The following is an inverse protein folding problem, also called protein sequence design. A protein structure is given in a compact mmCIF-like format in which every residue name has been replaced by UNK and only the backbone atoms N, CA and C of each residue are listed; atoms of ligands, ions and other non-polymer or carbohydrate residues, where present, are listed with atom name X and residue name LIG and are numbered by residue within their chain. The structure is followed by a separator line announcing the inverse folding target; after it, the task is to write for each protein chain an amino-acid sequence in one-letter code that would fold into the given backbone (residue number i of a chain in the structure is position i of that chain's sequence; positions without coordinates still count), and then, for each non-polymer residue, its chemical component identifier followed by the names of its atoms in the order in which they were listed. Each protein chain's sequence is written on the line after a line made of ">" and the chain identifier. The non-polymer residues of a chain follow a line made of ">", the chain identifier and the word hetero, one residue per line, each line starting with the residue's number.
data_IF_107353872759
#
_entry.id   IF_107353872759
#
_cell.length_a   1.000
_cell.length_b   1.000
_cell.length_c   1.000
_cell.angle_alpha   90.00
_cell.angle_beta   90.00
_cell.angle_gamma   90.00
#
_symmetry.space_group_name_H-M   'P 1'
#
loop_
_entity.id
_entity.type
_entity.pdbx_description
1 polymer ?
#
# COMPACT_ATOMS: atom_id res chain seq x y z
N UNK A 1 9.84 -57.12 -35.45
CA UNK A 1 8.89 -56.42 -35.31
C UNK A 1 9.72 -55.58 -34.17
N UNK A 2 10.07 -54.09 -35.15
CA UNK A 2 10.90 -53.07 -34.51
C UNK A 2 10.52 -51.84 -35.87
N UNK A 3 9.40 -51.85 -36.41
CA UNK A 3 9.00 -51.05 -37.32
C UNK A 3 7.51 -50.34 -36.97
N UNK A 4 7.37 -50.84 -36.24
CA UNK A 4 5.89 -50.29 -35.39
C UNK A 4 5.90 -49.49 -34.34
N UNK A 5 7.36 -48.92 -33.62
CA UNK A 5 7.29 -47.87 -32.71
C UNK A 5 7.90 -46.91 -32.85
N UNK A 6 8.61 -46.52 -34.21
CA UNK A 6 8.73 -45.39 -34.83
C UNK A 6 7.72 -44.76 -35.35
N UNK A 7 6.83 -44.91 -35.56
CA UNK A 7 5.77 -44.32 -35.87
C UNK A 7 4.57 -43.30 -35.49
N UNK A 8 4.76 -44.47 -33.98
CA UNK A 8 4.06 -43.86 -32.69
C UNK A 8 4.54 -42.49 -32.07
N UNK A 9 6.18 -42.73 -31.55
CA UNK A 9 6.78 -41.50 -31.47
C UNK A 9 6.80 -39.93 -32.19
N UNK A 10 6.79 -40.49 -33.14
CA UNK A 10 7.19 -39.19 -34.48
C UNK A 10 5.59 -38.67 -34.25
N UNK A 11 4.45 -39.11 -34.43
CA UNK A 11 3.07 -38.16 -33.81
C UNK A 11 2.98 -37.68 -32.83
N UNK A 12 3.72 -38.66 -32.01
CA UNK A 12 3.42 -37.91 -30.25
C UNK A 12 4.59 -36.13 -30.45
N UNK A 13 5.55 -36.92 -30.62
CA UNK A 13 6.38 -35.80 -31.54
C UNK A 13 6.58 -34.62 -31.75
N UNK A 14 5.36 -34.59 -32.62
CA UNK A 14 4.83 -33.37 -33.32
C UNK A 14 3.11 -32.67 -32.39
N UNK A 15 2.23 -33.84 -31.79
CA UNK A 15 1.39 -33.04 -30.81
C UNK A 15 1.94 -32.44 -29.66
N UNK A 16 3.13 -33.18 -28.96
CA UNK A 16 3.81 -32.88 -28.21
C UNK A 16 4.08 -30.81 -28.51
N UNK A 17 4.95 -30.72 -29.57
CA UNK A 17 5.26 -29.65 -30.04
C UNK A 17 3.75 -28.48 -29.98
N UNK A 18 3.39 -28.86 -30.65
CA UNK A 18 2.09 -27.96 -30.53
C UNK A 18 1.26 -27.67 -29.64
N UNK A 19 1.57 -28.34 -28.17
CA UNK A 19 1.13 -27.79 -27.19
C UNK A 19 1.90 -26.96 -25.98
N UNK A 20 3.22 -26.56 -27.09
CA UNK A 20 3.94 -25.53 -26.13
C UNK A 20 3.43 -24.36 -26.59
N UNK A 21 2.96 -24.06 -27.37
CA UNK A 21 2.81 -22.66 -28.38
C UNK A 21 1.63 -21.87 -27.91
N UNK A 22 0.72 -22.21 -26.89
CA UNK A 22 -0.48 -21.33 -26.54
C UNK A 22 -0.85 -20.88 -25.16
N UNK A 23 0.69 -20.93 -24.83
CA UNK A 23 0.87 -20.33 -23.46
C UNK A 23 1.95 -18.88 -23.73
N UNK A 24 1.74 -18.03 -24.84
CA UNK A 24 2.06 -16.64 -24.52
C UNK A 24 0.64 -15.80 -24.37
N UNK A 25 0.47 -16.27 -22.97
CA UNK A 25 -0.94 -14.92 -22.93
C UNK A 25 0.19 -14.45 -22.22
N UNK A 26 0.22 -12.89 -23.05
CA UNK A 26 1.19 -11.48 -22.95
C UNK A 26 0.66 -11.03 -21.80
N UNK A 27 1.80 -11.71 -21.09
CA UNK A 27 2.57 -10.93 -19.87
C UNK A 27 3.11 -10.02 -20.37
N UNK A 28 2.15 -8.91 -20.62
CA UNK A 28 2.58 -7.29 -20.84
C UNK A 28 3.42 -6.94 -19.34
N UNK A 29 4.51 -6.93 -19.35
CA UNK A 29 5.30 -6.70 -18.91
C UNK A 29 5.76 -5.35 -18.55
N UNK A 30 4.84 -4.77 -17.91
CA UNK A 30 5.05 -3.14 -17.98
C UNK A 30 5.99 -3.22 -17.03
N UNK A 31 7.04 -2.66 -17.92
CA UNK A 31 8.74 -2.46 -16.97
C UNK A 31 7.76 -0.98 -16.52
N UNK A 32 8.83 -1.10 -15.10
CA UNK A 32 8.09 -0.34 -13.81
C UNK A 32 9.01 1.29 -15.08
N UNK A 33 7.93 2.20 -14.52
CA UNK A 33 8.43 3.88 -14.72
C UNK A 33 9.84 3.74 -13.95
N UNK A 34 11.16 3.78 -15.03
CA UNK A 34 12.18 4.12 -14.23
C UNK A 34 12.48 5.19 -13.68
N UNK A 35 12.52 5.83 -11.86
CA UNK A 35 12.61 7.29 -11.83
C UNK A 35 13.59 8.11 -12.57
N UNK A 36 14.70 7.75 -12.54
CA UNK A 36 16.33 8.14 -13.28
C UNK A 36 16.17 8.65 -14.38
N UNK A 37 14.96 8.62 -15.03
CA UNK A 37 15.02 9.38 -16.92
C UNK A 37 14.24 10.22 -16.38
N UNK A 38 12.93 10.36 -15.72
CA UNK A 38 12.39 11.08 -15.31
C UNK A 38 12.00 12.16 -14.38
N UNK A 39 12.68 12.15 -13.56
CA UNK A 39 12.84 13.06 -12.40
C UNK A 39 14.77 13.65 -12.06
N UNK A 40 14.68 14.90 -12.48
CA UNK A 40 15.99 15.96 -12.28
C UNK A 40 16.25 15.90 -11.44
N UNK A 41 17.36 15.48 -10.80
CA UNK A 41 17.82 15.41 -9.24
C UNK A 41 18.58 17.02 -9.11
N UNK A 42 18.58 17.56 -9.50
CA UNK A 42 19.52 19.14 -9.55
C UNK A 42 17.97 20.08 -9.56
N UNK A 43 16.19 19.25 -9.83
CA UNK A 43 15.50 20.38 -9.79
C UNK A 43 14.34 19.90 -8.80
N UNK A 44 14.50 20.46 -8.12
CA UNK A 44 13.09 19.85 -6.86
C UNK A 44 12.15 21.51 -7.09
N UNK A 45 10.70 20.59 -7.77
CA UNK A 45 9.17 21.49 -7.52
C UNK A 45 9.26 21.87 -6.34
N UNK A 46 8.62 23.27 -6.36
CA UNK A 46 8.33 23.94 -5.66
C UNK A 46 6.64 23.41 -4.74
N UNK A 47 5.91 23.37 -5.60
CA UNK A 47 4.14 23.02 -5.49
C UNK A 47 3.88 21.84 -6.47
N UNK A 48 2.58 21.67 -6.43
CA UNK A 48 1.78 20.49 -6.96
C UNK A 48 2.41 20.28 -8.90
N UNK A 49 2.01 22.19 -9.28
CA UNK A 49 1.67 22.32 -10.44
C UNK A 49 2.96 22.39 -11.18
N UNK A 50 4.14 22.61 -10.68
CA UNK A 50 5.87 22.54 -11.26
C UNK A 50 6.13 20.75 -11.04
N UNK A 51 5.54 20.35 -10.32
CA UNK A 51 5.80 18.89 -10.24
C UNK A 51 5.31 17.83 -11.32
N UNK A 52 4.04 18.05 -11.68
CA UNK A 52 3.27 17.78 -12.51
C UNK A 52 4.01 18.49 -14.42
N UNK A 53 4.31 19.80 -13.98
CA UNK A 53 5.00 19.85 -15.34
C UNK A 53 6.40 19.40 -15.58
N UNK A 54 7.00 19.33 -14.86
CA UNK A 54 8.11 18.38 -14.66
C UNK A 54 7.76 16.89 -14.85
N UNK A 55 6.98 16.38 -14.67
CA UNK A 55 6.59 14.74 -14.75
C UNK A 55 6.18 14.80 -16.51
N UNK A 56 5.49 15.90 -16.49
CA UNK A 56 4.69 15.85 -18.26
C UNK A 56 5.95 16.21 -19.06
N UNK A 57 6.74 16.94 -18.67
CA UNK A 57 8.20 17.26 -19.70
C UNK A 57 9.08 15.84 -19.93
N UNK A 58 9.51 15.61 -19.19
CA UNK A 58 10.49 14.16 -18.86
C UNK A 58 9.61 12.96 -19.73
N UNK A 59 8.37 12.82 -19.19
CA UNK A 59 7.66 11.78 -20.32
C UNK A 59 7.66 11.71 -21.84
N UNK A 60 8.27 10.55 -22.31
CA UNK A 60 7.92 10.49 -23.90
C UNK A 60 6.60 10.32 -24.52
N UNK A 61 6.08 10.71 -25.54
CA UNK A 61 5.10 10.84 -25.89
C UNK A 61 4.49 9.51 -26.01
N UNK A 62 5.46 8.45 -26.50
CA UNK A 62 4.99 6.47 -26.38
C UNK A 62 4.61 6.12 -24.75
N UNK A 63 5.00 6.89 -23.90
CA UNK A 63 4.90 6.37 -22.40
C UNK A 63 3.82 6.98 -21.60
N UNK A 64 3.27 8.52 -22.26
CA UNK A 64 2.31 9.02 -21.81
C UNK A 64 1.05 8.39 -22.71
N UNK A 65 0.71 8.03 -23.82
CA UNK A 65 0.39 7.43 -24.64
C UNK A 65 0.04 5.64 -23.67
N UNK A 66 1.41 5.04 -23.35
CA UNK A 66 0.55 3.96 -22.35
C UNK A 66 0.30 3.72 -21.20
N UNK A 67 0.21 4.88 -20.76
CA UNK A 67 -0.37 5.70 -19.01
C UNK A 67 -1.93 5.42 -19.23
N UNK A 68 -2.01 6.47 -20.65
CA UNK A 68 -3.83 6.73 -20.71
C UNK A 68 -4.41 5.42 -21.22
N UNK A 69 -3.65 4.64 -21.28
CA UNK A 69 -4.19 2.86 -21.57
C UNK A 69 -4.36 2.30 -20.30
N UNK A 70 -4.03 2.68 -19.30
CA UNK A 70 -4.13 1.91 -17.75
C UNK A 70 -5.47 2.93 -17.40
N UNK A 71 -5.98 2.30 -15.94
CA UNK A 71 -6.81 2.75 -15.03
C UNK A 71 -6.09 3.72 -14.27
N UNK A 72 -6.52 4.86 -13.35
CA UNK A 72 -5.83 5.60 -12.30
C UNK A 72 -5.25 4.66 -11.17
N UNK A 73 -6.04 3.27 -11.02
CA UNK A 73 -5.64 3.22 -9.82
C UNK A 73 -4.51 1.79 -10.46
N UNK A 74 -4.44 1.41 -11.45
CA UNK A 74 -3.40 0.63 -12.14
C UNK A 74 -2.47 1.70 -12.51
N UNK A 75 -2.35 2.54 -12.33
CA UNK A 75 -1.26 3.10 -13.50
C UNK A 75 -0.38 4.14 -11.78
N UNK A 76 -1.60 4.46 -10.42
CA UNK A 76 -0.81 4.87 -9.49
C UNK A 76 -0.01 3.37 -8.84
N UNK A 77 -1.05 3.02 -8.51
CA UNK A 77 -0.35 1.36 -7.76
C UNK A 77 0.80 0.75 -8.81
N UNK A 78 1.08 0.60 -9.83
CA UNK A 78 2.48 0.66 -10.73
C UNK A 78 3.35 1.21 -10.04
N UNK A 79 2.84 2.63 -10.25
CA UNK A 79 3.97 3.74 -10.01
C UNK A 79 4.62 4.13 -9.11
N UNK A 80 3.73 3.73 -7.71
CA UNK A 80 4.26 4.19 -6.71
C UNK A 80 5.67 3.62 -6.15
N UNK A 81 5.88 1.90 -6.25
CA UNK A 81 7.35 2.01 -5.43
C UNK A 81 8.50 2.49 -6.68
N UNK A 82 7.71 2.49 -8.06
CA UNK A 82 9.04 3.14 -9.09
C UNK A 82 9.08 4.87 -9.02
N UNK A 83 8.35 5.19 -9.36
CA UNK A 83 8.38 6.47 -9.81
C UNK A 83 8.30 7.37 -8.58
N UNK A 84 7.22 6.98 -7.75
CA UNK A 84 7.13 7.30 -6.42
C UNK A 84 8.02 7.43 -5.61
N UNK A 85 9.16 6.17 -5.34
CA UNK A 85 10.28 6.37 -4.56
C UNK A 85 11.09 7.56 -5.22
N UNK A 86 11.47 7.31 -5.79
CA UNK A 86 11.96 8.38 -7.10
C UNK A 86 11.25 9.65 -6.52
N UNK A 87 10.22 10.54 -6.47
CA UNK A 87 9.92 11.51 -6.12
C UNK A 87 10.17 11.43 -4.87
N UNK A 88 9.84 11.03 -3.77
CA UNK A 88 10.10 11.08 -1.84
C UNK A 88 11.57 11.50 -2.20
N UNK A 89 12.73 11.05 -2.83
CA UNK A 89 13.95 10.83 -2.73
C UNK A 89 14.62 12.07 -3.18
N UNK A 90 14.36 12.34 -4.61
CA UNK A 90 14.94 12.87 -5.18
C UNK A 90 14.32 14.16 -5.42
N UNK A 91 12.78 14.42 -5.16
CA UNK A 91 12.44 15.49 -4.65
C UNK A 91 12.31 16.13 -3.39
N UNK A 92 12.96 15.56 -2.24
CA UNK A 92 13.85 15.64 -1.02
C UNK A 92 12.22 15.66 -0.29
N UNK A 93 11.11 15.43 -0.40
CA UNK A 93 10.06 15.50 0.07
C UNK A 93 10.40 14.70 1.75
N UNK A 94 11.08 13.67 2.39
CA UNK A 94 11.25 13.88 3.87
C UNK A 94 12.02 14.60 4.32
N UNK A 95 12.95 15.70 3.76
CA UNK A 95 14.10 16.55 4.20
C UNK A 95 13.29 18.32 3.66
N UNK A 96 12.17 18.59 3.55
CA UNK A 96 11.39 19.82 3.90
C UNK A 96 11.57 20.62 2.91
N UNK A 97 11.82 19.71 1.87
CA UNK A 97 12.05 20.31 0.31
C UNK A 97 10.65 21.65 0.39
N UNK A 98 11.11 23.10 -0.45
CA UNK A 98 9.49 23.80 -0.76
C UNK A 98 8.35 22.92 -1.38
N UNK A 99 8.69 21.75 -1.98
CA UNK A 99 7.33 20.93 -2.26
C UNK A 99 6.82 20.17 -1.38
N UNK A 100 7.95 19.61 0.01
CA UNK A 100 7.13 19.43 1.03
C UNK A 100 6.45 20.04 1.85
N UNK A 101 7.34 21.88 1.91
CA UNK A 101 5.92 22.62 2.52
C UNK A 101 4.91 23.09 2.33
N UNK A 102 4.81 23.42 0.67
CA UNK A 102 3.78 23.20 -0.16
C UNK A 102 2.45 22.32 0.30
N UNK A 103 2.72 20.72 0.05
CA UNK A 103 2.65 19.90 0.72
C UNK A 103 1.47 20.10 2.45
N UNK A 104 2.50 20.37 3.48
CA UNK A 104 2.19 20.72 4.84
C UNK A 104 1.56 21.62 4.40
N UNK A 105 1.81 22.85 4.09
CA UNK A 105 1.12 24.07 4.09
C UNK A 105 -0.96 23.90 3.75
N UNK A 106 -0.97 22.96 3.38
CA UNK A 106 -2.07 22.05 3.06
C UNK A 106 -2.76 21.26 3.21
N UNK A 107 -1.73 20.81 4.87
CA UNK A 107 -2.28 19.65 5.57
C UNK A 107 -1.71 18.21 5.33
N UNK A 108 -0.94 17.66 4.86
CA UNK A 108 -0.24 17.11 3.67
C UNK A 108 1.12 16.52 4.79
N UNK A 109 1.50 15.72 5.45
CA UNK A 109 2.63 15.77 5.56
C UNK A 109 3.63 14.58 5.28
N UNK A 110 3.18 13.20 5.47
CA UNK A 110 3.72 12.04 4.90
C UNK A 110 3.85 12.45 3.67
N UNK A 111 5.39 12.25 3.35
CA UNK A 111 5.96 11.95 1.13
C UNK A 111 4.57 10.96 1.02
N UNK A 112 4.92 9.43 1.17
CA UNK A 112 4.40 8.84 0.72
C UNK A 112 2.59 9.29 -0.19
N UNK A 113 1.88 10.30 0.64
CA UNK A 113 0.50 10.77 0.44
C UNK A 113 0.81 11.54 -1.02
N UNK A 114 1.86 12.61 -0.50
CA UNK A 114 2.32 13.72 -1.32
C UNK A 114 2.61 13.02 -2.38
N UNK A 115 3.49 11.88 -2.66
CA UNK A 115 3.73 11.42 -3.83
C UNK A 115 2.71 10.60 -4.40
N UNK A 116 1.52 10.31 -3.97
CA UNK A 116 0.75 9.27 -4.26
C UNK A 116 -0.48 10.52 -4.84
N UNK A 117 -0.66 11.84 -3.90
CA UNK A 117 -1.56 13.19 -4.47
C UNK A 117 -0.53 13.38 -6.08
N UNK A 118 0.24 13.48 -6.31
CA UNK A 118 1.22 14.11 -7.12
C UNK A 118 0.80 13.20 -8.44
N UNK A 119 0.79 11.43 -7.94
CA UNK A 119 0.70 10.91 -9.75
C UNK A 119 -0.45 10.74 -9.98
N UNK A 120 -1.77 10.82 -8.78
CA UNK A 120 -3.27 10.85 -9.40
C UNK A 120 -3.33 11.79 -10.06
N UNK A 121 -3.03 13.15 -9.65
CA UNK A 121 -2.93 14.14 -9.53
C UNK A 121 -2.29 14.47 -11.51
N UNK A 122 -1.28 13.91 -11.61
CA UNK A 122 -0.37 13.72 -12.80
C UNK A 122 -1.54 12.73 -14.11
N UNK A 123 -2.10 11.78 -13.34
CA UNK A 123 -2.90 11.07 -14.32
C UNK A 123 -3.91 11.42 -14.87
N UNK A 124 -4.71 12.25 -13.84
CA UNK A 124 -6.00 13.12 -13.85
C UNK A 124 -5.85 14.35 -15.36
N UNK A 125 -4.85 15.20 -15.22
CA UNK A 125 -4.37 15.78 -15.57
C UNK A 125 -3.82 15.29 -17.15
N UNK A 126 -3.15 14.60 -17.64
CA UNK A 126 -3.01 13.52 -18.71
C UNK A 126 -4.00 13.19 -19.29
N UNK A 127 -5.00 12.48 -18.78
CA UNK A 127 -6.14 11.86 -19.01
C UNK A 127 -7.52 13.43 -19.21
N UNK A 128 -7.67 14.45 -19.19
CA UNK A 128 -8.53 15.81 -19.26
C UNK A 128 -9.42 15.30 -18.10
N UNK A 129 -9.35 14.81 -17.30
CA UNK A 129 -9.73 14.85 -15.63
C UNK A 129 -9.51 16.19 -15.16
N UNK A 130 -10.54 16.43 -14.14
CA UNK A 130 -10.57 17.16 -13.13
C UNK A 130 -9.36 16.73 -12.12
N UNK A 131 -8.54 17.39 -11.18
CA UNK A 131 -7.48 17.20 -10.52
C UNK A 131 -8.18 16.69 -9.68
N UNK A 132 -9.44 17.48 -9.01
CA UNK A 132 -9.94 17.21 -7.59
C UNK A 132 -9.10 17.06 -6.34
N UNK A 133 -8.15 17.76 -6.31
CA UNK A 133 -7.00 18.06 -4.66
C UNK A 133 -7.64 18.15 -3.71
N UNK A 134 -8.78 18.34 -3.28
CA UNK A 134 -9.42 18.92 -2.41
C UNK A 134 -9.99 17.31 -1.93
N UNK A 135 -10.83 16.61 -2.58
CA UNK A 135 -11.23 15.19 -2.49
C UNK A 135 -10.02 14.47 -2.09
N UNK A 136 -8.70 14.43 -2.61
CA UNK A 136 -7.55 13.64 -2.61
C UNK A 136 -7.10 13.82 -0.85
N UNK A 137 -7.02 15.34 -0.52
CA UNK A 137 -6.36 15.77 0.45
C UNK A 137 -7.24 14.92 1.76
N UNK A 138 -8.70 15.42 1.67
CA UNK A 138 -9.67 14.89 2.74
C UNK A 138 -9.38 13.28 2.40
N UNK A 139 -9.56 12.78 2.03
CA UNK A 139 -9.12 11.24 2.11
C UNK A 139 -7.59 10.75 2.66
N UNK A 140 -6.70 11.79 2.62
CA UNK A 140 -5.73 10.91 3.68
C UNK A 140 -6.00 11.76 4.91
N UNK A 141 -6.18 12.91 4.77
CA UNK A 141 -6.86 13.27 5.90
C UNK A 141 -7.44 12.79 7.33
N UNK A 142 -8.89 11.76 6.77
CA UNK A 142 -9.47 11.14 7.12
C UNK A 142 -8.97 9.52 7.57
N UNK A 143 -8.09 9.38 6.50
CA UNK A 143 -7.27 8.26 6.87
C UNK A 143 -6.40 7.96 8.07
N UNK A 144 -5.52 9.55 8.02
CA UNK A 144 -4.55 9.64 9.34
C UNK A 144 -5.47 9.73 10.42
N UNK A 145 -6.47 10.06 10.67
CA UNK A 145 -7.72 10.53 12.10
C UNK A 145 -7.53 8.95 12.05
N UNK A 146 -8.16 7.93 11.13
CA UNK A 146 -8.55 6.44 11.64
C UNK A 146 -7.20 6.17 12.03
N UNK A 147 -5.96 6.47 11.81
CA UNK A 147 -4.88 5.96 12.13
C UNK A 147 -4.29 6.03 13.70
N UNK A 148 -4.46 7.46 14.09
CA UNK A 148 -4.51 8.08 14.75
C UNK A 148 -5.81 6.78 16.53
N UNK A 149 -6.33 6.63 15.98
CA UNK A 149 -7.69 6.01 16.90
C UNK A 149 -7.26 4.49 17.18
N UNK A 150 -6.14 3.73 16.18
CA UNK A 150 -5.50 2.87 16.67
C UNK A 150 -4.42 2.79 17.49
N UNK A 151 -3.94 4.06 17.79
CA UNK A 151 -2.26 4.02 18.51
C UNK A 151 -2.37 3.53 19.72
N UNK A 152 -1.69 2.88 20.33
CA UNK A 152 -1.71 2.25 21.98
C UNK A 152 -1.58 3.64 22.73
N UNK A 153 -2.54 3.13 24.02
CA UNK A 153 -2.56 4.18 25.00
C UNK A 153 -1.03 4.66 25.89
N UNK A 154 -1.42 5.10 26.55
CA UNK A 154 -0.12 5.80 27.12
C UNK A 154 0.15 4.79 28.26
N UNK A 155 1.22 4.72 28.87
CA UNK A 155 1.56 3.74 29.77
C UNK A 155 0.18 4.11 31.00
N UNK A 156 0.57 5.16 31.62
CA UNK A 156 -0.12 5.69 32.69
C UNK A 156 -1.34 4.80 32.53
N UNK A 157 -2.67 4.38 31.12
CA UNK A 157 -3.70 4.24 31.05
C UNK A 157 -3.39 2.63 31.02
N UNK A 158 -2.60 2.03 30.83
CA UNK A 158 -2.45 0.48 30.90
C UNK A 158 -3.13 -0.23 32.26
N UNK A 159 -3.67 -1.10 31.95
CA UNK A 159 -4.63 -2.18 33.56
C UNK A 159 -3.42 -2.26 34.29
N UNK A 160 -2.34 -2.74 33.82
CA UNK A 160 -1.50 -3.24 34.43
C UNK A 160 0.34 -2.66 34.49
N UNK A 161 0.72 -2.32 35.44
CA UNK A 161 2.19 -2.29 35.29
C UNK A 161 3.34 -3.19 34.21
N UNK A 162 4.60 -2.84 33.67
CA UNK A 162 5.48 -3.39 33.31
C UNK A 162 4.71 -4.05 31.74
N UNK A 163 3.95 -3.82 31.00
CA UNK A 163 2.77 -4.61 30.23
C UNK A 163 4.11 -4.26 29.11
N UNK A 164 4.50 -5.42 27.95
CA UNK A 164 5.43 -5.57 27.21
C UNK A 164 4.90 -5.42 25.64
N UNK A 165 5.04 -4.87 24.86
CA UNK A 165 4.23 -5.02 23.72
C UNK A 165 4.77 -6.46 23.03
N UNK A 166 3.89 -7.13 22.48
CA UNK A 166 4.71 -8.26 21.79
C UNK A 166 4.26 -8.17 19.99
N UNK A 167 2.80 -8.02 19.82
CA UNK A 167 2.30 -7.88 18.40
C UNK A 167 0.94 -7.13 18.42
N UNK A 168 1.17 -6.55 17.09
CA UNK A 168 -0.35 -5.94 16.84
C UNK A 168 -1.05 -6.58 15.64
N UNK A 169 -2.29 -6.58 15.35
CA UNK A 169 -2.84 -7.09 13.97
C UNK A 169 -3.71 -6.10 13.47
N UNK A 170 -3.88 -5.53 12.46
CA UNK A 170 -4.35 -4.74 12.31
C UNK A 170 -5.98 -5.53 11.43
N UNK A 171 -7.24 -4.67 11.65
CA UNK A 171 -8.07 -5.64 10.81
C UNK A 171 -9.29 -4.29 10.51
N UNK A 172 -10.05 -4.60 9.58
CA UNK A 172 -11.00 -3.76 8.49
C UNK A 172 -10.65 -3.41 7.52
N UNK A 173 -11.56 -2.49 6.85
CA UNK A 173 -11.34 -1.79 5.62
C UNK A 173 -11.86 -0.81 5.39
N UNK A 174 -10.52 0.13 5.38
CA UNK A 174 -10.90 1.77 5.70
C UNK A 174 -12.12 1.49 4.32
N UNK A 175 -11.85 1.32 3.06
CA UNK A 175 -12.37 1.47 1.58
C UNK A 175 -13.39 1.58 1.62
N UNK A 176 -14.05 0.25 2.73
CA UNK A 176 -15.55 -0.20 2.85
C UNK A 176 -16.47 0.30 3.79
N UNK A 177 -15.71 0.87 5.22
CA UNK A 177 -16.70 0.73 6.25
C UNK A 177 -15.95 1.88 6.63
N UNK A 178 -14.94 2.36 6.36
CA UNK A 178 -14.45 3.38 6.85
C UNK A 178 -13.81 3.19 8.55
N UNK A 179 -13.61 1.82 9.15
CA UNK A 179 -13.19 1.60 10.15
C UNK A 179 -11.79 0.20 9.42
N UNK A 180 -10.68 1.40 10.42
CA UNK A 180 -9.27 0.76 10.73
C UNK A 180 -9.08 0.03 12.16
N UNK A 181 -9.01 -1.01 12.75
CA UNK A 181 -8.81 -1.44 13.80
C UNK A 181 -7.17 -1.79 14.09
N UNK A 182 -6.79 -1.96 15.22
CA UNK A 182 -5.49 -2.85 15.89
C UNK A 182 -5.80 -3.13 17.31
N UNK A 183 -5.46 -4.49 16.90
CA UNK A 183 -5.09 -5.19 18.10
C UNK A 183 -3.75 -5.39 18.67
N UNK A 184 -3.55 -4.83 19.84
CA UNK A 184 -2.53 -4.92 20.54
C UNK A 184 -2.46 -5.83 21.68
N UNK A 185 -1.64 -6.66 21.19
CA UNK A 185 -0.95 -7.65 22.34
C UNK A 185 -0.17 -7.53 23.44
N UNK A 186 -0.31 -7.66 24.62
CA UNK A 186 1.09 -7.40 25.37
C UNK A 186 0.70 -8.27 26.22
N UNK A 187 2.29 -8.64 27.21
CA UNK A 187 2.19 -9.55 28.14
C UNK A 187 2.96 -8.84 29.44
N UNK A 188 2.78 -9.25 30.59
CA UNK A 188 3.44 -9.00 31.32
C UNK A 188 4.17 -9.80 32.14
N UNK A 189 6.08 -9.78 32.10
CA UNK A 189 6.69 -10.41 32.33
C UNK A 189 6.87 -10.93 33.71
N UNK A 190 6.01 -10.44 34.84
CA UNK A 190 6.30 -10.76 36.18
C UNK A 190 5.19 -11.40 36.53
N UNK A 191 4.15 -11.72 35.64
CA UNK A 191 2.84 -12.80 36.40
C UNK A 191 2.82 -13.89 35.46
N UNK A 192 3.19 -13.88 34.24
CA UNK A 192 2.12 -14.50 32.83
C UNK A 192 1.04 -14.26 32.44
N UNK A 193 0.28 -12.63 32.71
CA UNK A 193 -0.79 -12.08 32.18
C UNK A 193 -0.46 -11.80 30.92
N UNK A 194 -1.44 -12.08 29.84
CA UNK A 194 -1.60 -11.48 28.79
C UNK A 194 -2.96 -10.59 28.61
N UNK A 195 -2.15 -9.22 28.04
CA UNK A 195 -3.36 -7.98 27.58
C UNK A 195 -3.70 -8.00 26.31
N UNK A 196 -5.03 -7.65 25.80
CA UNK A 196 -5.39 -6.95 24.57
C UNK A 196 -5.96 -5.39 24.81
N UNK A 197 -4.96 -4.49 23.97
CA UNK A 197 -5.99 -3.46 23.73
C UNK A 197 -6.97 -3.31 22.60
N UNK A 198 -7.68 -2.43 22.18
CA UNK A 198 -8.00 -2.14 20.88
C UNK A 198 -8.84 -1.27 21.01
N UNK A 199 -8.85 0.36 20.26
CA UNK A 199 -9.61 1.29 20.82
C UNK A 199 -11.12 1.04 20.56
N UNK A 200 -11.64 0.65 19.55
CA UNK A 200 -13.54 0.41 19.77
C UNK A 200 -13.72 -0.35 21.03
N UNK A 201 -12.92 -1.95 21.57
CA UNK A 201 -13.29 -2.40 22.60
C UNK A 201 -12.82 -1.99 24.09
N UNK A 202 -11.51 -1.78 23.92
CA UNK A 202 -10.73 -1.32 25.40
C UNK A 202 -10.27 -2.26 25.45
N UNK A 203 -9.44 -2.24 26.94
CA UNK A 203 -8.64 -3.46 27.31
C UNK A 203 -8.95 -4.66 27.73
N UNK A 204 -8.86 -6.20 27.36
CA UNK A 204 -9.14 -7.20 28.28
C UNK A 204 -8.32 -7.93 28.62
N UNK A 205 -8.24 -8.85 29.78
CA UNK A 205 -7.15 -9.75 30.00
C UNK A 205 -7.63 -11.01 29.43
N UNK A 206 -6.61 -11.62 28.56
CA UNK A 206 -6.66 -12.96 28.08
C UNK A 206 -5.92 -13.88 28.48
N UNK A 207 -6.52 -15.31 27.91
CA UNK A 207 -5.70 -16.58 28.80
C UNK A 207 -4.75 -16.67 27.22
N UNK A 208 -3.84 -17.74 27.00
CA UNK A 208 -3.05 -18.12 26.29
C UNK A 208 -3.25 -18.74 25.07
N UNK A 209 -4.25 -19.58 25.45
CA UNK A 209 -5.04 -19.92 24.28
C UNK A 209 -5.83 -19.08 22.68
N UNK A 210 -6.35 -18.23 23.89
CA UNK A 210 -7.12 -16.75 23.23
C UNK A 210 -5.90 -15.69 22.06
N UNK A 211 -5.10 -15.86 23.01
CA UNK A 211 -3.48 -15.04 22.69
C UNK A 211 -3.04 -15.96 21.35
N UNK A 212 -3.11 -17.17 21.51
CA UNK A 212 -2.02 -18.07 20.42
C UNK A 212 -3.11 -17.81 19.24
N UNK A 213 -4.73 -18.17 19.22
CA UNK A 213 -5.99 -17.90 18.44
C UNK A 213 -5.55 -16.29 17.46
N UNK A 214 -5.30 -15.32 18.44
CA UNK A 214 -5.16 -14.17 17.70
C UNK A 214 -3.59 -14.01 17.41
N UNK A 215 -2.59 -14.44 17.67
CA UNK A 215 -1.53 -14.40 16.49
C UNK A 215 -1.50 -15.20 15.46
N UNK A 216 -2.23 -16.18 15.36
CA UNK A 216 -2.32 -16.82 14.43
C UNK A 216 -3.48 -16.63 13.03
N UNK A 217 -4.37 -15.27 14.18
CA UNK A 217 -5.61 -14.80 12.82
C UNK A 217 -5.39 -14.44 11.76
N UNK A 218 -6.18 -14.59 10.43
CA UNK A 218 -6.46 -14.15 9.36
C UNK A 218 -6.25 -12.61 9.29
N UNK A 219 -5.81 -11.68 9.18
CA UNK A 219 -6.39 -10.38 9.69
C UNK A 219 -8.03 -10.54 9.09
N UNK A 220 -8.27 -10.89 8.09
CA UNK A 220 -10.21 -11.13 7.27
C UNK A 220 -10.72 -11.37 8.66
N UNK A 221 -10.15 -12.20 9.78
CA UNK A 221 -11.44 -12.79 10.56
C UNK A 221 -11.25 -12.02 12.59
N UNK A 222 -10.05 -11.13 12.32
CA UNK A 222 -9.78 -10.54 13.48
C UNK A 222 -10.74 -10.04 13.62
N UNK A 223 -11.63 -9.38 13.44
CA UNK A 223 -12.68 -8.13 13.81
C UNK A 223 -13.92 -9.75 14.51
N UNK A 224 -14.59 -10.28 13.61
CA UNK A 224 -14.79 -11.51 14.47
C UNK A 224 -14.71 -12.41 15.55
N UNK A 225 -13.32 -12.63 15.76
CA UNK A 225 -12.59 -12.86 16.60
C UNK A 225 -12.62 -11.81 18.37
N UNK A 226 -12.73 -10.67 17.60
CA UNK A 226 -12.64 -9.36 18.86
C UNK A 226 -14.62 -9.25 19.57
N UNK A 227 -15.00 -9.20 18.43
CA UNK A 227 -16.55 -9.72 18.42
C UNK A 227 -16.84 -10.79 19.97
N UNK A 228 -16.12 -11.80 19.36
CA UNK A 228 -16.64 -13.51 20.13
C UNK A 228 -15.82 -12.72 21.77
N UNK A 229 -14.61 -12.35 21.98
CA UNK A 229 -13.27 -12.07 22.84
C UNK A 229 -14.81 -10.96 23.67
N UNK A 230 -15.00 -9.55 23.07
CA UNK A 230 -15.83 -8.89 24.02
C UNK A 230 -17.28 -8.96 24.16
N UNK A 231 -17.42 -10.16 23.82
CA UNK A 231 -19.75 -10.51 24.08
C UNK A 231 -19.29 -10.68 25.66
#
# INVERSE_FOLDING_TARGET
>A
MLYNELGTMREKLLTTLFIAIATLISCKNSTPLKSEKILNESYVPKNLDEALTQIDFNLSDSLKLEIKKKSENDFTSESHFGLGIGMRNNWRLWKGSDLSKYFNSIGIYHPDDMSGIILTSYYRKLTGHEIKLDEQIAYYKEYWDGVELTQLPEKKEHPEPNLKFRVSINYGSYAENKKWGTVYIQTNSENENFWIYDYYYGWKKIDLETKEKLENVRIQETESIMNQIFS
#
